data_IF_391455775593
#
_entry.id   IF_391455775593
#
_cell.length_a   1.000
_cell.length_b   1.000
_cell.length_c   1.000
_cell.angle_alpha   90.00
_cell.angle_beta   90.00
_cell.angle_gamma   90.00
#
_symmetry.space_group_name_H-M   'P 1'
#
loop_
_entity.id
_entity.type
_entity.pdbx_description
1 polymer ?
#
# COMPACT_ATOMS: atom_id res chain seq x y z
N UNK A 1 -35.56 -8.84 7.69
CA UNK A 1 -33.62 -8.48 7.53
C UNK A 1 -33.38 -10.08 8.05
N UNK A 2 -32.64 -11.12 7.05
CA UNK A 2 -32.52 -12.21 8.18
C UNK A 2 -31.82 -11.97 9.04
N UNK A 3 -30.80 -12.41 9.96
CA UNK A 3 -29.82 -12.74 11.09
C UNK A 3 -29.00 -12.95 10.10
N UNK A 4 -28.05 -12.43 9.99
CA UNK A 4 -26.24 -12.66 8.87
C UNK A 4 -26.05 -13.46 10.12
N UNK A 5 -26.01 -14.93 9.30
CA UNK A 5 -25.31 -15.99 10.18
C UNK A 5 -23.89 -15.77 9.53
N UNK A 6 -23.37 -15.68 11.17
CA UNK A 6 -21.39 -15.37 10.61
C UNK A 6 -21.24 -16.60 10.14
N UNK A 7 -20.62 -16.92 8.74
CA UNK A 7 -20.05 -18.44 8.28
C UNK A 7 -18.66 -18.82 9.19
N UNK A 8 -18.74 -19.81 9.51
CA UNK A 8 -17.41 -20.47 10.29
C UNK A 8 -16.54 -20.35 9.07
N UNK A 9 -15.17 -20.63 9.80
CA UNK A 9 -13.57 -20.85 9.09
C UNK A 9 -14.02 -21.80 8.28
N UNK A 10 -14.37 -22.76 8.41
CA UNK A 10 -14.61 -24.44 7.74
C UNK A 10 -15.93 -23.66 6.61
N UNK A 11 -17.21 -23.49 7.06
CA UNK A 11 -17.88 -23.09 5.84
C UNK A 11 -17.44 -21.89 4.88
N UNK A 12 -16.45 -20.78 5.18
CA UNK A 12 -16.38 -19.98 4.09
C UNK A 12 -14.82 -20.85 3.51
N UNK A 13 -14.02 -21.74 3.43
CA UNK A 13 -13.35 -21.99 3.01
C UNK A 13 -13.94 -22.96 1.76
N UNK A 14 -14.86 -23.99 2.50
CA UNK A 14 -15.38 -24.70 1.72
C UNK A 14 -16.50 -23.89 0.58
N UNK A 15 -17.27 -22.82 0.84
CA UNK A 15 -17.74 -21.81 -0.37
C UNK A 15 -17.06 -21.44 -1.38
N UNK A 16 -16.04 -20.56 -0.77
CA UNK A 16 -14.48 -20.39 -1.79
C UNK A 16 -14.61 -21.79 -2.48
N UNK A 17 -13.93 -22.57 -2.37
CA UNK A 17 -13.32 -23.95 -3.46
C UNK A 17 -15.03 -24.21 -4.30
N UNK A 18 -16.47 -24.29 -3.73
CA UNK A 18 -17.46 -24.68 -4.68
C UNK A 18 -17.75 -23.68 -5.64
N UNK A 19 -17.20 -22.48 -5.52
CA UNK A 19 -17.55 -21.29 -6.23
C UNK A 19 -16.61 -20.99 -7.14
N UNK A 20 -15.18 -21.46 -6.70
CA UNK A 20 -14.16 -21.76 -8.03
C UNK A 20 -14.33 -22.79 -9.21
N UNK A 21 -14.65 -23.92 -8.43
CA UNK A 21 -15.23 -25.11 -8.95
C UNK A 21 -16.44 -25.00 -9.97
N UNK A 22 -17.39 -24.53 -9.52
CA UNK A 22 -18.63 -24.47 -10.21
C UNK A 22 -18.43 -23.01 -11.23
N UNK A 23 -17.61 -21.82 -11.30
CA UNK A 23 -17.03 -21.40 -12.34
C UNK A 23 -15.64 -21.16 -12.77
N UNK A 24 -15.24 -21.83 -12.70
CA UNK A 24 -13.76 -22.03 -13.20
C UNK A 24 -13.64 -21.57 -14.52
N UNK A 25 -14.55 -21.61 -15.81
CA UNK A 25 -14.74 -20.44 -17.03
C UNK A 25 -15.33 -19.19 -17.18
N UNK A 26 -15.50 -18.53 -15.62
CA UNK A 26 -16.22 -17.33 -15.65
C UNK A 26 -15.61 -16.26 -16.33
N UNK A 27 -16.13 -15.60 -17.34
CA UNK A 27 -15.67 -14.55 -17.91
C UNK A 27 -16.17 -12.96 -17.41
N UNK A 28 -16.69 -13.43 -16.01
CA UNK A 28 -17.60 -12.01 -15.27
C UNK A 28 -16.07 -11.80 -14.29
N UNK A 29 -15.88 -10.38 -14.72
CA UNK A 29 -14.55 -9.57 -13.84
C UNK A 29 -14.71 -9.10 -12.42
N UNK A 30 -16.58 -9.03 -11.90
CA UNK A 30 -16.98 -8.85 -10.82
C UNK A 30 -16.71 -9.92 -9.86
N UNK A 31 -17.09 -11.04 -10.51
CA UNK A 31 -17.01 -13.09 -9.88
C UNK A 31 -15.77 -12.94 -9.97
N UNK A 32 -14.45 -13.14 -10.76
CA UNK A 32 -13.44 -12.81 -10.53
C UNK A 32 -12.83 -12.00 -9.39
N UNK A 33 -13.28 -10.64 -9.04
CA UNK A 33 -12.82 -9.91 -7.96
C UNK A 33 -13.36 -10.05 -6.46
N UNK A 34 -14.83 -11.23 -6.81
CA UNK A 34 -15.42 -11.30 -5.76
C UNK A 34 -14.70 -12.99 -5.34
N UNK A 35 -14.23 -13.47 -5.52
CA UNK A 35 -13.56 -14.49 -5.08
C UNK A 35 -12.03 -14.09 -4.87
N UNK A 36 -11.68 -13.45 -5.45
CA UNK A 36 -10.28 -12.97 -4.99
C UNK A 36 -10.25 -12.41 -4.40
N UNK A 37 -11.19 -11.30 -3.40
CA UNK A 37 -11.43 -10.74 -2.31
C UNK A 37 -12.04 -11.60 -1.05
N UNK A 38 -12.50 -12.77 -1.64
CA UNK A 38 -12.74 -13.93 -0.64
C UNK A 38 -11.72 -14.66 0.19
N UNK A 39 -10.40 -14.95 -1.13
CA UNK A 39 -9.69 -15.98 -0.40
C UNK A 39 -8.71 -14.55 0.07
N UNK A 40 -8.31 -13.27 -0.28
CA UNK A 40 -8.13 -12.64 0.82
C UNK A 40 -8.15 -12.34 2.15
N UNK A 41 -9.89 -12.09 2.77
CA UNK A 41 -10.29 -11.84 3.80
C UNK A 41 -9.79 -13.12 4.40
N UNK A 42 -10.42 -14.21 3.93
CA UNK A 42 -10.55 -15.95 4.42
C UNK A 42 -8.87 -15.88 4.89
N UNK A 43 -7.90 -15.84 4.12
CA UNK A 43 -6.46 -15.84 4.23
C UNK A 43 -6.36 -14.64 5.52
N UNK A 44 -6.56 -13.62 5.72
CA UNK A 44 -6.09 -12.66 6.54
C UNK A 44 -6.83 -13.05 8.08
N UNK A 45 -7.63 -13.22 8.06
CA UNK A 45 -8.42 -13.59 9.21
C UNK A 45 -8.14 -14.91 10.15
N UNK A 46 -7.93 -15.96 9.06
CA UNK A 46 -8.48 -17.14 9.50
C UNK A 46 -6.88 -18.17 9.00
N UNK A 47 -5.73 -17.82 8.37
CA UNK A 47 -5.12 -18.70 7.93
C UNK A 47 -3.33 -18.09 8.60
N UNK A 48 -2.80 -19.08 9.19
CA UNK A 48 -1.62 -18.77 9.98
C UNK A 48 -0.15 -19.30 9.66
N UNK A 49 1.15 -18.74 8.97
CA UNK A 49 2.71 -19.47 9.27
C UNK A 49 2.43 -19.77 7.70
N UNK A 50 3.24 -20.43 6.57
CA UNK A 50 3.24 -20.96 5.79
C UNK A 50 1.96 -21.12 4.91
N UNK A 51 0.82 -21.36 5.56
CA UNK A 51 -0.63 -21.64 4.31
C UNK A 51 -0.93 -20.16 3.98
N UNK A 52 -0.45 -19.58 4.15
CA UNK A 52 -1.00 -17.84 3.93
C UNK A 52 -0.95 -17.72 2.39
N UNK A 53 0.59 -18.72 2.07
CA UNK A 53 0.79 -18.27 0.81
C UNK A 53 0.15 -18.59 -0.41
N UNK A 54 -0.40 -20.10 -0.66
CA UNK A 54 -1.34 -21.01 -1.90
C UNK A 54 -2.70 -19.56 -1.59
N UNK A 55 -2.89 -19.28 -0.08
CA UNK A 55 -4.54 -18.81 -0.45
C UNK A 55 -4.12 -17.54 -0.63
N UNK A 56 -2.83 -16.89 -0.63
CA UNK A 56 -2.75 -15.46 -1.54
C UNK A 56 -2.66 -15.79 -2.89
N UNK A 57 -1.86 -16.58 -2.90
CA UNK A 57 -1.64 -16.82 -4.97
C UNK A 57 -3.12 -17.11 -5.75
N UNK A 58 -4.36 -17.28 -4.79
CA UNK A 58 -5.44 -17.79 -5.36
C UNK A 58 -6.25 -16.32 -5.16
N UNK A 59 -6.24 -15.62 -4.43
CA UNK A 59 -6.61 -14.07 -4.47
C UNK A 59 -5.77 -12.94 -5.61
N UNK A 60 -4.63 -13.36 -5.78
CA UNK A 60 -3.79 -12.56 -6.05
C UNK A 60 -4.44 -13.10 -8.05
N UNK A 61 -4.34 -14.40 -8.25
CA UNK A 61 -4.67 -15.22 -9.62
C UNK A 61 -6.49 -14.55 -10.34
N UNK A 62 -6.91 -14.68 -9.07
CA UNK A 62 -8.53 -14.22 -9.30
C UNK A 62 -8.48 -12.26 -9.64
N UNK A 63 -8.00 -11.81 -8.73
CA UNK A 63 -7.12 -10.13 -9.23
C UNK A 63 -6.71 -10.20 -10.34
N UNK A 64 -5.98 -10.89 -10.74
CA UNK A 64 -5.13 -10.18 -11.78
C UNK A 64 -6.51 -10.55 -13.52
N UNK A 65 -7.17 -11.82 -12.61
CA UNK A 65 -8.23 -12.09 -13.72
C UNK A 65 -9.15 -10.97 -14.27
N UNK A 66 -9.44 -10.96 -12.99
CA UNK A 66 -10.84 -9.70 -12.97
C UNK A 66 -10.37 -8.36 -13.49
N UNK A 67 -8.87 -7.61 -12.90
CA UNK A 67 -8.10 -6.59 -13.65
C UNK A 67 -7.82 -6.71 -15.32
N UNK A 68 -7.37 -7.93 -16.16
CA UNK A 68 -7.50 -8.30 -17.26
C UNK A 68 -8.66 -7.60 -17.80
N UNK A 69 -9.70 -8.96 -17.35
CA UNK A 69 -10.99 -9.00 -18.15
C UNK A 69 -11.76 -7.47 -17.68
N UNK A 70 -11.76 -6.44 -16.75
CA UNK A 70 -11.89 -4.81 -17.09
C UNK A 70 -11.53 -4.56 -17.75
N UNK A 71 -9.91 -4.57 -18.21
CA UNK A 71 -9.25 -3.85 -18.98
C UNK A 71 -9.58 -4.02 -20.24
N UNK A 72 -9.81 -5.28 -20.83
CA UNK A 72 -10.21 -5.43 -22.15
C UNK A 72 -11.75 -5.14 -22.38
N UNK A 73 -12.92 -5.36 -21.78
CA UNK A 73 -14.43 -5.26 -21.25
C UNK A 73 -14.41 -3.55 -21.47
N UNK A 74 -13.04 -2.92 -21.26
CA UNK A 74 -13.46 -1.41 -21.21
C UNK A 74 -14.13 -1.11 -19.86
N UNK A 75 -14.32 -1.84 -18.96
CA UNK A 75 -15.00 -2.02 -17.71
C UNK A 75 -14.41 -0.64 -16.79
N UNK A 76 -15.46 -0.14 -15.91
CA UNK A 76 -15.15 1.24 -15.08
C UNK A 76 -14.31 0.38 -14.05
N UNK A 77 -13.94 -0.56 -13.30
CA UNK A 77 -13.32 -0.83 -12.08
C UNK A 77 -12.04 -1.46 -12.24
N UNK A 78 -11.20 -1.47 -13.36
CA UNK A 78 -10.10 -1.73 -13.71
C UNK A 78 -8.96 -1.00 -12.79
N UNK A 79 -8.99 -0.19 -12.37
CA UNK A 79 -8.32 1.15 -11.51
C UNK A 79 -8.52 0.16 -10.08
N UNK A 80 -10.03 0.15 -9.77
CA UNK A 80 -9.98 -0.57 -8.30
C UNK A 80 -9.18 -1.86 -8.08
N UNK A 81 -9.28 -2.64 -9.12
CA UNK A 81 -8.49 -3.88 -9.09
C UNK A 81 -7.13 -4.11 -8.71
N UNK A 82 -6.66 -2.78 -10.15
CA UNK A 82 -5.02 -2.88 -10.11
C UNK A 82 -4.97 -2.22 -8.44
N UNK A 83 -5.84 -1.45 -7.66
CA UNK A 83 -5.34 -1.18 -6.22
C UNK A 83 -5.29 -2.54 -5.39
N UNK A 84 -5.96 -2.84 -5.48
CA UNK A 84 -6.11 -4.18 -4.47
C UNK A 84 -5.02 -5.42 -4.73
N UNK A 85 -4.84 -5.38 -5.99
CA UNK A 85 -3.77 -6.16 -6.35
C UNK A 85 -2.05 -5.64 -6.15
N UNK A 86 -2.24 -4.46 -6.34
CA UNK A 86 -1.18 -3.87 -5.82
C UNK A 86 -0.82 -3.77 -4.82
N UNK A 87 -1.90 -3.17 -3.67
CA UNK A 87 -1.63 -3.82 -2.24
C UNK A 87 -1.11 -4.84 -1.67
N UNK A 88 -1.43 -6.19 -2.20
CA UNK A 88 -1.23 -7.29 -1.72
C UNK A 88 0.21 -7.51 -2.27
N UNK A 89 0.72 -7.14 -3.49
CA UNK A 89 1.96 -7.73 -4.12
C UNK A 89 2.93 -6.30 -2.99
N UNK A 90 2.59 -5.44 -2.65
CA UNK A 90 3.33 -4.98 -1.36
C UNK A 90 3.73 -5.06 -0.29
N UNK A 91 2.36 -5.07 0.28
CA UNK A 91 2.26 -5.15 1.93
C UNK A 91 2.50 -6.77 1.94
N UNK A 92 1.81 -7.83 1.65
CA UNK A 92 2.12 -9.11 2.27
C UNK A 92 3.40 -9.52 1.86
N UNK A 93 4.28 -9.76 2.65
CA UNK A 93 5.46 -10.32 2.55
C UNK A 93 5.43 -11.72 2.28
N UNK A 94 4.96 -12.31 2.01
CA UNK A 94 5.02 -13.47 1.71
C UNK A 94 4.69 -14.06 -0.03
N UNK A 95 3.81 -13.44 -0.35
CA UNK A 95 3.51 -13.07 -1.76
C UNK A 95 4.48 -11.68 -2.65
N UNK A 96 4.93 -11.18 -1.95
CA UNK A 96 5.54 -9.72 -2.29
C UNK A 96 6.27 -9.85 -3.66
N UNK A 97 5.78 -9.06 -5.01
CA UNK A 97 6.25 -8.50 -6.23
C UNK A 97 6.68 -6.75 -5.95
N UNK A 98 7.44 -6.53 -5.52
CA UNK A 98 7.68 -5.18 -5.39
C UNK A 98 7.18 -4.19 -6.68
N UNK A 99 8.24 -4.75 -7.63
CA UNK A 99 8.21 -4.58 -9.36
C UNK A 99 6.45 -4.59 -9.91
N UNK A 100 6.26 -5.40 -10.01
CA UNK A 100 4.51 -5.48 -10.53
C UNK A 100 3.41 -4.74 -9.48
N UNK A 101 3.93 -4.67 -8.24
CA UNK A 101 3.11 -3.77 -7.43
C UNK A 101 3.40 -2.25 -7.45
N UNK A 102 4.15 -1.96 -7.64
CA UNK A 102 4.67 -0.26 -8.13
C UNK A 102 4.13 0.17 -9.58
N UNK A 103 4.70 -0.53 -10.14
CA UNK A 103 3.95 -0.72 -11.67
C UNK A 103 2.29 -0.32 -11.53
N UNK A 104 1.85 -1.05 -11.14
CA UNK A 104 0.26 -1.29 -10.50
C UNK A 104 -0.06 -0.10 -10.41
N UNK A 105 0.85 0.57 -8.62
CA UNK A 105 0.19 1.44 -8.12
C UNK A 105 0.25 2.73 -9.11
N UNK A 106 1.93 3.04 -9.53
CA UNK A 106 1.94 4.41 -11.04
C UNK A 106 0.90 4.28 -11.63
N UNK A 107 0.25 3.27 -12.19
CA UNK A 107 -1.06 3.69 -13.07
C UNK A 107 -1.92 4.06 -11.79
N UNK A 108 -2.44 3.44 -11.10
CA UNK A 108 -3.91 3.82 -10.34
C UNK A 108 -3.23 5.34 -9.50
N UNK A 109 -2.32 5.57 -9.38
CA UNK A 109 -1.96 6.65 -8.53
C UNK A 109 -2.11 7.98 -9.60
N UNK A 110 -2.24 7.53 -10.99
CA UNK A 110 -2.64 9.34 -11.96
C UNK A 110 -3.78 9.40 -12.21
N UNK A 111 -4.83 8.24 -12.12
CA UNK A 111 -6.47 8.19 -11.84
C UNK A 111 -7.13 8.51 -10.68
N UNK A 112 -6.50 8.38 -9.19
CA UNK A 112 -7.54 8.77 -8.51
C UNK A 112 -6.57 10.01 -7.88
N UNK A 113 -8.08 11.01 -7.89
CA UNK A 113 -7.22 12.35 -7.96
C UNK A 113 -7.06 13.01 -6.08
N UNK A 114 -8.64 11.83 -5.70
CA UNK A 114 -8.84 12.43 -4.02
C UNK A 114 -7.35 11.49 -2.92
N UNK A 115 -7.61 11.82 -1.74
CA UNK A 115 -7.31 10.84 -0.50
C UNK A 115 -8.10 9.28 -0.22
N UNK A 116 -7.21 8.66 -0.76
CA UNK A 116 -7.23 7.15 -0.77
C UNK A 116 -6.50 6.34 0.41
N UNK A 117 -6.87 5.51 1.61
CA UNK A 117 -5.59 5.03 2.33
C UNK A 117 -5.07 4.24 1.77
N UNK A 118 -5.45 3.47 0.83
CA UNK A 118 -4.97 2.51 0.12
C UNK A 118 -3.51 2.90 -0.74
N UNK A 119 -3.79 4.10 -1.24
CA UNK A 119 -2.27 4.76 -1.78
C UNK A 119 -1.20 4.95 -0.91
N UNK A 120 -1.73 4.42 0.24
CA UNK A 120 -0.19 4.54 1.17
C UNK A 120 0.77 3.77 1.31
N UNK A 121 -0.01 2.42 0.84
CA UNK A 121 0.68 1.00 0.63
C UNK A 121 1.43 1.67 -0.58
N UNK A 122 1.40 2.16 -1.53
CA UNK A 122 2.37 2.89 -2.74
C UNK A 122 3.77 3.30 -2.16
N UNK A 123 3.27 4.46 -1.44
CA UNK A 123 4.44 5.23 -0.63
C UNK A 123 5.10 3.94 0.57
N UNK A 124 4.37 3.34 0.55
CA UNK A 124 5.18 2.19 1.55
C UNK A 124 6.17 1.30 0.45
N UNK A 125 5.61 1.12 -0.49
CA UNK A 125 6.48 -0.03 -1.76
C UNK A 125 7.11 0.87 -2.21
N UNK A 126 7.10 2.33 -2.49
CA UNK A 126 8.79 2.94 -2.96
C UNK A 126 9.50 3.56 -2.10
N UNK A 127 9.22 3.32 -0.85
CA UNK A 127 10.13 3.60 0.71
C UNK A 127 10.81 1.31 0.63
N UNK A 128 10.59 0.58 0.55
CA UNK A 128 11.05 -0.73 0.21
C UNK A 128 12.05 -0.77 -0.92
N UNK A 129 11.50 0.07 -1.80
CA UNK A 129 12.39 -0.21 -2.95
C UNK A 129 13.79 0.71 -3.16
N UNK A 130 13.84 1.57 -2.11
CA UNK A 130 14.59 2.29 -1.84
C UNK A 130 14.66 4.12 -2.98
N UNK A 131 13.59 3.99 -3.81
CA UNK A 131 13.20 5.19 -4.28
C UNK A 131 12.18 6.40 -3.11
N UNK A 132 13.57 6.35 -2.51
CA UNK A 132 12.92 7.74 -0.86
C UNK A 132 12.35 9.08 -1.40
N UNK A 133 13.18 9.80 -2.31
CA UNK A 133 12.61 10.56 -3.16
C UNK A 133 11.21 10.81 -3.42
N UNK A 134 11.04 9.59 -4.37
CA UNK A 134 9.60 9.49 -4.86
C UNK A 134 8.71 8.88 -3.43
N UNK A 135 8.89 8.48 -2.89
CA UNK A 135 7.78 7.91 -1.31
C UNK A 135 7.79 9.40 -0.99
N UNK A 136 8.94 9.98 -0.17
CA UNK A 136 8.80 11.67 -0.13
C UNK A 136 7.22 12.41 -0.93
N UNK A 137 7.47 13.17 -2.09
CA UNK A 137 6.72 13.61 -3.34
C UNK A 137 5.36 12.85 -3.21
N UNK A 138 5.10 11.42 -3.24
CA UNK A 138 3.64 10.99 -3.34
C UNK A 138 2.96 11.04 -1.98
N UNK A 139 3.95 10.88 -0.48
CA UNK A 139 3.42 10.80 0.47
C UNK A 139 2.89 12.47 0.72
N UNK A 140 3.76 13.47 0.44
CA UNK A 140 3.42 14.41 0.37
C UNK A 140 2.03 15.06 -0.07
N UNK A 141 2.11 14.95 -1.34
CA UNK A 141 0.79 14.78 -2.05
C UNK A 141 -0.10 14.20 -1.60
N UNK A 142 -0.51 12.61 -0.88
CA UNK A 142 -1.20 12.41 -0.83
C UNK A 142 -1.74 13.06 0.92
N UNK A 143 -0.96 13.44 1.66
CA UNK A 143 -1.27 14.37 2.86
C UNK A 143 -2.34 15.91 2.33
N UNK A 144 -1.38 16.16 1.30
CA UNK A 144 -2.09 17.62 0.84
C UNK A 144 -3.54 16.75 0.45
N UNK A 145 -3.94 16.50 -0.35
CA UNK A 145 -5.22 15.49 -0.75
C UNK A 145 -5.81 15.23 0.54
N UNK A 146 -5.32 14.74 1.57
CA UNK A 146 -6.24 14.36 2.95
C UNK A 146 -6.46 15.72 3.51
N UNK A 147 -5.69 16.99 3.49
CA UNK A 147 -6.00 18.31 4.01
C UNK A 147 -6.91 18.96 3.16
N UNK A 148 -7.15 18.91 1.87
CA UNK A 148 -8.30 19.33 1.32
C UNK A 148 -9.60 18.39 1.40
N UNK A 149 -9.82 17.39 1.49
CA UNK A 149 -11.43 16.18 1.61
C UNK A 149 -11.23 16.20 3.10
N UNK A 150 -10.03 16.53 4.20
CA UNK A 150 -10.44 16.77 5.86
C UNK A 150 -10.05 17.74 6.55
N UNK A 151 -10.56 19.10 6.41
CA UNK A 151 -9.99 20.25 6.70
C UNK A 151 -9.68 20.64 8.10
N UNK A 152 -10.73 19.59 8.79
CA UNK A 152 -10.83 19.55 10.30
C UNK A 152 -9.47 18.16 10.60
N UNK A 153 -8.28 19.44 11.40
CA UNK A 153 -7.41 18.60 11.42
C UNK A 153 -7.84 17.33 12.66
N UNK A 154 -8.90 17.10 13.06
CA UNK A 154 -9.04 15.91 14.27
C UNK A 154 -9.39 14.99 13.41
N UNK A 155 -9.67 14.88 12.11
CA UNK A 155 -10.42 13.59 11.38
C UNK A 155 -9.22 13.49 10.09
N UNK A 156 -8.26 14.30 10.14
CA UNK A 156 -7.67 14.06 9.18
C UNK A 156 -6.60 13.05 9.24
N UNK A 157 -6.45 11.89 8.05
CA UNK A 157 -5.58 10.55 8.16
C UNK A 157 -4.13 11.29 8.70
N UNK A 158 -3.19 11.15 9.37
CA UNK A 158 -2.04 10.86 9.64
C UNK A 158 -0.61 10.38 8.64
N UNK A 159 -1.59 9.08 8.40
CA UNK A 159 -0.56 8.37 8.20
C UNK A 159 0.16 8.68 6.42
N UNK A 160 0.03 9.47 5.63
CA UNK A 160 0.59 10.10 5.01
C UNK A 160 1.99 10.96 5.34
N UNK A 161 1.94 11.99 6.17
CA UNK A 161 2.85 12.95 7.16
C UNK A 161 4.01 11.64 7.81
N UNK A 162 3.31 10.57 8.45
CA UNK A 162 4.19 9.52 9.23
C UNK A 162 5.13 8.96 8.27
N UNK A 163 4.49 8.53 6.74
CA UNK A 163 5.38 7.75 6.14
C UNK A 163 6.57 8.84 5.28
N UNK A 164 6.22 10.33 5.08
CA UNK A 164 7.26 10.86 4.23
C UNK A 164 8.03 11.56 5.84
N UNK A 165 7.61 11.42 6.68
CA UNK A 165 8.91 11.65 7.83
C UNK A 165 9.99 10.20 8.09
N UNK A 166 9.04 8.79 7.78
CA UNK A 166 9.70 7.73 7.74
C UNK A 166 10.65 7.83 6.76
N UNK A 167 10.61 8.22 5.25
CA UNK A 167 10.61 8.63 3.83
C UNK A 167 12.33 9.40 4.40
N UNK A 168 12.12 10.13 5.33
CA UNK A 168 12.78 11.43 4.89
C UNK A 168 14.22 10.67 6.09
N UNK A 169 14.12 10.00 7.45
CA UNK A 169 14.20 9.56 7.97
C UNK A 169 15.85 8.51 7.27
N UNK A 170 15.20 7.30 6.48
CA UNK A 170 15.79 6.51 5.56
C UNK A 170 16.78 6.94 4.43
N UNK A 171 16.42 8.44 3.53
CA UNK A 171 17.20 9.27 2.75
C UNK A 171 18.19 9.86 3.97
N UNK A 172 18.42 10.22 5.08
CA UNK A 172 18.96 10.83 6.08
C UNK A 172 20.19 10.00 6.21
N UNK A 173 19.66 8.35 6.88
CA UNK A 173 20.75 7.39 7.23
C UNK A 173 21.35 7.32 5.76
N UNK A 174 20.75 7.11 4.08
CA UNK A 174 21.94 7.10 3.34
C UNK A 174 22.71 8.09 3.27
N UNK A 175 22.73 9.09 2.92
CA UNK A 175 23.25 10.07 3.03
C UNK A 175 24.60 10.56 4.05
N UNK A 176 23.90 9.88 5.38
CA UNK A 176 25.50 9.83 6.08
C UNK A 176 26.42 8.60 5.65
N UNK A 177 25.59 7.86 5.33
CA UNK A 177 26.73 6.62 5.32
C UNK A 177 27.37 6.84 4.24
N UNK A 178 27.14 7.62 3.28
CA UNK A 178 27.88 8.45 1.69
C UNK A 178 28.26 9.22 2.26
N UNK A 179 28.44 9.70 3.93
CA UNK A 179 29.42 11.24 3.83
C UNK A 179 29.06 12.19 3.40
N UNK A 180 27.61 12.37 2.61
CA UNK A 180 26.77 13.15 1.93
C UNK A 180 26.56 14.65 3.18
N UNK A 181 27.03 14.84 4.07
CA UNK A 181 26.98 15.67 5.08
C UNK A 181 25.43 16.79 4.87
N UNK A 182 25.86 17.71 3.84
CA UNK A 182 25.26 19.06 3.61
C UNK A 182 23.73 18.31 2.76
N UNK A 183 23.77 17.27 2.22
CA UNK A 183 22.23 16.87 1.61
C UNK A 183 21.86 15.93 3.08
N UNK A 184 22.46 15.26 3.68
CA UNK A 184 22.17 14.82 5.07
C UNK A 184 20.81 16.27 6.06
N UNK A 185 21.73 17.28 6.29
CA UNK A 185 21.35 18.17 6.69
C UNK A 185 19.92 18.91 6.00
N UNK A 186 20.04 18.69 4.83
CA UNK A 186 18.86 19.41 4.27
C UNK A 186 17.82 18.01 4.39
N UNK A 187 17.85 16.94 4.33
CA UNK A 187 16.90 15.80 4.42
C UNK A 187 16.39 16.07 5.84
N UNK A 188 17.38 16.28 7.24
CA UNK A 188 16.84 16.47 8.08
C UNK A 188 16.40 17.41 8.34
N UNK A 189 16.44 18.51 8.02
CA UNK A 189 15.70 19.94 7.56
C UNK A 189 14.24 19.54 7.63
N UNK A 190 14.49 19.07 6.32
CA UNK A 190 13.09 18.57 5.37
C UNK A 190 12.11 17.86 6.73
N UNK A 191 12.58 16.76 7.28
CA UNK A 191 12.10 16.05 7.97
C UNK A 191 11.47 17.00 9.76
N UNK A 192 12.31 17.43 9.91
CA UNK A 192 11.74 18.38 11.42
C UNK A 192 10.91 19.17 10.87
N UNK A 193 10.50 19.49 9.62
CA UNK A 193 9.38 20.31 8.72
C UNK A 193 8.15 19.93 8.29
N UNK A 194 8.25 18.22 8.90
CA UNK A 194 6.78 17.51 8.55
C UNK A 194 6.36 17.42 9.85
N UNK A 195 6.99 18.22 11.11
CA UNK A 195 5.81 18.37 12.05
C UNK A 195 5.89 16.97 13.47
N UNK A 196 6.56 16.12 12.48
CA UNK A 196 5.79 14.72 13.31
C UNK A 196 7.68 14.17 13.42
N UNK A 197 8.74 14.99 13.39
CA UNK A 197 10.06 14.22 14.14
C UNK A 197 10.27 14.17 15.39
N UNK A 198 10.91 13.31 15.74
CA UNK A 198 11.20 13.00 17.01
C UNK A 198 12.27 13.38 17.89
N UNK A 199 12.56 13.02 19.53
CA UNK A 199 13.68 14.25 19.46
C UNK A 199 14.51 13.52 19.09
N UNK A 200 14.78 11.62 18.91
CA UNK A 200 16.53 11.25 18.27
C UNK A 200 16.72 12.19 16.72
N UNK A 201 15.63 12.11 16.17
CA UNK A 201 15.69 13.02 14.85
C UNK A 201 16.02 14.36 15.21
N UNK A 202 16.03 14.84 16.26
CA UNK A 202 16.31 16.30 16.72
C UNK A 202 17.78 16.21 17.09
N UNK A 203 18.19 15.10 17.79
CA UNK A 203 19.50 15.09 18.52
C UNK A 203 20.70 14.52 17.07
N UNK A 204 20.15 14.03 16.23
CA UNK A 204 20.93 13.88 14.83
C UNK A 204 21.13 14.82 14.22
N UNK A 205 20.34 15.97 13.67
CA UNK A 205 20.11 17.30 13.32
C UNK A 205 21.09 18.03 14.06
N UNK A 206 20.67 18.63 15.53
CA UNK A 206 22.69 18.71 15.89
C UNK A 206 23.70 18.38 15.59
N UNK A 207 23.77 16.84 15.72
CA UNK A 207 25.25 16.23 15.49
C UNK A 207 25.53 16.83 14.14
N UNK A 208 24.85 16.81 13.12
CA UNK A 208 24.66 16.91 11.80
C UNK A 208 25.56 18.65 11.70
N UNK A 209 24.52 19.83 12.60
CA UNK A 209 25.20 21.17 12.19
C UNK A 209 26.70 21.34 12.71
N UNK A 210 26.71 19.99 13.66
CA UNK A 210 28.89 20.26 14.46
C UNK A 210 29.46 19.96 13.74
N UNK A 211 28.64 18.65 12.47
CA UNK A 211 29.59 18.18 10.82
C UNK A 211 29.46 18.89 9.89
N UNK A 212 29.14 19.49 10.03
CA UNK A 212 29.19 20.56 8.65
C UNK A 212 30.09 21.97 8.75
N UNK A 213 30.27 22.08 9.73
CA UNK A 213 31.13 23.16 9.95
C UNK A 213 33.02 22.25 10.21
#
# INVERSE_FOLDING_TARGET
LGSGKELSEFELLQLLKEAEQAFQNSNSAAFESAIGGGWYVYTFNYVRGDQRKPNYEHAIRHWERAYELEKTQKGRNATQYALYLARLYVDEAIVRNLSRGLELFREVYKKIRGYDPFLCSYVEGLYRAGEFDEAIRVGQDLHLRAVREYPDSSQRPDAPIYLVAKAHRAKLKALKKNRQFAQALEASNALLATGVATDNDRSIHQKLLDSVR
#
